data_IF_281927102164
#
_entry.id   IF_281927102164
#
_cell.length_a   1.000
_cell.length_b   1.000
_cell.length_c   1.000
_cell.angle_alpha   90.00
_cell.angle_beta   90.00
_cell.angle_gamma   90.00
#
_symmetry.space_group_name_H-M   'P 1'
#
loop_
_entity.id
_entity.type
_entity.pdbx_description
1 polymer ?
#
# COMPACT_ATOMS: atom_id res chain seq x y z
N UNK A 1 9.01 -9.62 -14.75
CA UNK A 1 8.51 -9.98 -13.28
C UNK A 1 7.38 -8.58 -13.10
N UNK A 2 6.15 -8.87 -12.67
CA UNK A 2 5.56 -8.20 -12.47
C UNK A 2 5.24 -7.28 -11.36
N UNK A 3 6.65 -6.42 -10.96
CA UNK A 3 7.21 -5.85 -9.86
C UNK A 3 6.87 -4.63 -10.42
N UNK A 4 5.52 -3.65 -10.11
CA UNK A 4 5.03 -2.18 -10.03
C UNK A 4 6.12 -1.60 -8.66
N UNK A 5 6.85 -0.41 -8.72
CA UNK A 5 7.35 0.36 -7.43
C UNK A 5 6.14 0.74 -7.01
N UNK A 6 5.30 0.70 -5.86
CA UNK A 6 4.32 1.21 -4.89
C UNK A 6 4.88 2.17 -4.48
N UNK A 7 4.39 3.04 -4.42
CA UNK A 7 5.03 4.46 -3.49
C UNK A 7 4.20 4.22 -1.75
N UNK A 8 4.37 3.89 -1.17
CA UNK A 8 3.54 4.00 0.11
C UNK A 8 3.74 5.04 1.26
N UNK A 9 3.25 5.95 1.59
CA UNK A 9 3.42 6.76 2.62
C UNK A 9 3.97 7.93 2.11
N UNK A 10 4.66 7.60 0.42
CA UNK A 10 6.08 8.31 -0.30
C UNK A 10 7.28 7.86 -0.34
N UNK A 11 7.10 7.02 0.49
CA UNK A 11 8.41 5.59 0.29
C UNK A 11 8.05 4.53 -0.66
N UNK A 12 9.05 4.43 -1.69
CA UNK A 12 9.34 3.21 -2.49
C UNK A 12 9.12 1.95 -1.61
N UNK A 13 8.06 0.71 -2.11
CA UNK A 13 7.69 -0.55 -1.70
C UNK A 13 7.95 -1.55 -2.57
N UNK A 14 8.94 -2.20 -2.33
CA UNK A 14 9.05 -3.81 -3.67
C UNK A 14 7.67 -4.43 -3.32
N UNK A 15 7.26 -4.57 -4.30
CA UNK A 15 5.86 -5.50 -4.07
C UNK A 15 6.17 -6.79 -4.80
N UNK A 16 6.26 -7.57 -4.14
CA UNK A 16 6.10 -8.92 -4.54
C UNK A 16 5.01 -10.01 -4.29
N UNK A 17 3.92 -10.11 -4.34
CA UNK A 17 2.82 -10.77 -4.48
C UNK A 17 3.22 -12.52 -4.55
N UNK A 18 2.97 -13.42 -3.75
CA UNK A 18 3.06 -14.80 -3.85
C UNK A 18 2.20 -15.34 -5.06
N UNK A 19 3.11 -16.27 -5.71
CA UNK A 19 2.17 -16.99 -6.93
C UNK A 19 0.38 -16.84 -6.95
N UNK A 20 0.00 -16.56 -7.65
CA UNK A 20 -1.65 -16.78 -7.59
C UNK A 20 -2.19 -15.49 -6.95
N UNK A 21 -1.16 -14.65 -6.45
CA UNK A 21 -2.09 -13.28 -5.65
C UNK A 21 -2.53 -12.51 -6.67
N UNK A 22 -2.84 -11.43 -7.22
CA UNK A 22 -3.16 -10.46 -8.52
C UNK A 22 -2.05 -9.39 -7.45
N UNK A 23 -1.03 -8.48 -8.01
CA UNK A 23 -0.59 -7.35 -8.04
C UNK A 23 -1.72 -6.52 -7.34
N UNK A 24 -2.46 -6.23 -8.33
CA UNK A 24 -3.41 -5.36 -8.26
C UNK A 24 -4.31 -5.76 -6.41
N UNK A 25 -4.38 -6.50 -6.25
CA UNK A 25 -5.24 -6.84 -5.04
C UNK A 25 -4.50 -6.57 -3.57
N UNK A 26 -2.97 -6.65 -4.15
CA UNK A 26 -1.86 -6.08 -2.76
C UNK A 26 -1.74 -4.70 -2.76
N UNK A 27 -2.28 -3.85 -3.80
CA UNK A 27 -2.09 -2.55 -4.57
C UNK A 27 -3.25 -2.10 -3.52
N UNK A 28 -4.50 -2.58 -3.88
CA UNK A 28 -5.90 -2.04 -3.06
C UNK A 28 -5.75 -1.73 -1.92
N UNK A 29 -5.34 -3.18 -1.04
CA UNK A 29 -4.88 -3.28 0.58
C UNK A 29 -3.90 -2.45 0.63
N UNK A 30 -3.01 -1.88 -0.01
CA UNK A 30 -1.82 -0.82 0.25
C UNK A 30 -2.87 0.42 0.46
N UNK A 31 -3.59 0.98 -0.37
CA UNK A 31 -4.23 1.98 -0.78
C UNK A 31 -5.32 2.19 0.61
N UNK A 32 -6.09 0.74 0.91
CA UNK A 32 -6.94 0.97 2.63
C UNK A 32 -6.20 1.45 3.12
N UNK A 33 -4.87 0.83 3.75
CA UNK A 33 -4.01 1.01 4.90
C UNK A 33 -3.62 2.32 4.65
N UNK A 34 -3.50 2.89 3.77
CA UNK A 34 -2.87 4.51 3.77
C UNK A 34 -4.24 5.33 4.20
N UNK A 35 -5.20 5.09 3.44
CA UNK A 35 -6.51 6.36 3.84
C UNK A 35 -6.94 6.09 5.13
N UNK A 36 -6.14 4.57 5.98
CA UNK A 36 -6.76 4.63 7.49
C UNK A 36 -5.32 5.35 8.29
N UNK A 37 -4.56 4.94 7.90
CA UNK A 37 -3.09 5.66 8.50
C UNK A 37 -3.35 7.47 9.04
N UNK A 38 -3.73 7.81 7.40
CA UNK A 38 -4.36 9.49 7.01
C UNK A 38 -5.86 9.74 8.32
N UNK A 39 -6.51 9.10 8.28
CA UNK A 39 -7.56 9.00 9.32
C UNK A 39 -7.15 8.99 10.42
N UNK A 40 -6.49 7.97 10.77
CA UNK A 40 -5.92 7.58 12.57
C UNK A 40 -5.09 9.33 12.83
N UNK A 41 -4.35 9.19 11.82
CA UNK A 41 -3.14 10.59 12.08
C UNK A 41 -4.19 11.99 12.20
N UNK A 42 -4.82 11.99 11.42
CA UNK A 42 -6.05 13.19 11.46
C UNK A 42 -7.18 13.40 12.82
N UNK A 43 -7.31 12.22 13.33
CA UNK A 43 -7.83 11.51 14.92
C UNK A 43 -6.80 11.96 15.80
N UNK A 44 -5.57 11.70 15.93
CA UNK A 44 -4.35 12.11 16.91
C UNK A 44 -3.73 13.59 16.70
N UNK A 45 -4.15 14.37 15.78
CA UNK A 45 -3.77 15.31 15.71
C UNK A 45 -2.36 15.36 14.87
N UNK A 46 -1.46 14.78 14.35
CA UNK A 46 -0.35 14.83 14.22
C UNK A 46 0.13 15.14 12.59
#
# INVERSE_FOLDING_TARGET
>A
GQGAEFRLFGFPVDVNPPDGVPFLDVIHVFQEVQVQVKAVRRLHGV
#
